data_IF_446912188475
#
_entry.id   IF_446912188475
#
_cell.length_a   1.000
_cell.length_b   1.000
_cell.length_c   1.000
_cell.angle_alpha   90.00
_cell.angle_beta   90.00
_cell.angle_gamma   90.00
#
_symmetry.space_group_name_H-M   'P 1'
#
loop_
_entity.id
_entity.type
_entity.pdbx_description
1 polymer ?
#
# COMPACT_ATOMS: atom_id res chain seq x y z
N UNK A 1 19.34 16.44 -45.57
CA UNK A 1 18.51 16.02 -44.10
C UNK A 1 17.14 16.93 -44.39
N UNK A 2 16.06 16.17 -43.79
CA UNK A 2 14.51 16.25 -44.11
C UNK A 2 14.50 17.87 -43.21
N UNK A 3 13.32 18.57 -43.58
CA UNK A 3 12.90 19.56 -42.45
C UNK A 3 11.49 19.24 -41.93
N UNK A 4 10.99 19.59 -41.06
CA UNK A 4 9.91 19.81 -40.34
C UNK A 4 9.38 21.06 -40.17
N UNK A 5 8.32 21.53 -40.30
CA UNK A 5 7.79 23.12 -39.96
C UNK A 5 6.63 22.63 -39.24
N UNK A 6 6.75 23.16 -38.07
CA UNK A 6 5.26 23.56 -37.03
C UNK A 6 4.78 24.67 -36.76
N UNK A 7 3.50 24.68 -37.04
CA UNK A 7 2.80 26.08 -36.04
C UNK A 7 2.46 25.40 -35.09
N UNK A 8 2.74 26.78 -33.99
CA UNK A 8 2.31 26.94 -32.77
C UNK A 8 2.46 27.85 -32.43
N UNK A 9 1.23 28.19 -31.51
CA UNK A 9 0.87 29.40 -30.28
C UNK A 9 2.33 29.89 -30.28
N UNK A 10 2.01 31.75 -30.71
CA UNK A 10 2.72 32.52 -30.15
C UNK A 10 3.74 32.28 -28.92
N UNK A 11 2.77 32.53 -28.04
CA UNK A 11 3.13 32.23 -26.41
C UNK A 11 3.72 31.28 -25.95
N UNK A 12 3.94 30.12 -26.75
CA UNK A 12 4.53 28.44 -26.33
C UNK A 12 5.63 29.00 -27.09
N UNK A 13 6.28 29.37 -28.22
CA UNK A 13 7.16 29.47 -28.86
C UNK A 13 8.12 30.09 -28.16
N UNK A 14 7.77 31.82 -28.17
CA UNK A 14 8.18 32.58 -26.98
C UNK A 14 8.78 31.87 -25.23
N UNK A 15 7.88 31.07 -24.78
CA UNK A 15 8.46 30.24 -23.67
C UNK A 15 9.24 29.05 -23.97
N UNK A 16 9.00 28.75 -25.31
CA UNK A 16 10.07 27.99 -25.44
C UNK A 16 11.41 28.61 -26.48
N UNK A 17 11.61 29.39 -26.76
CA UNK A 17 13.25 30.32 -27.01
C UNK A 17 13.89 30.82 -25.34
N UNK A 18 12.55 30.90 -24.67
CA UNK A 18 12.95 31.45 -23.12
C UNK A 18 13.58 29.87 -22.18
N UNK A 19 13.30 29.03 -22.52
CA UNK A 19 13.63 27.60 -21.83
C UNK A 19 15.19 27.41 -22.93
N UNK A 20 15.17 27.44 -24.28
CA UNK A 20 16.44 27.10 -25.39
C UNK A 20 17.99 28.18 -24.54
N UNK A 21 17.13 29.27 -24.35
CA UNK A 21 18.20 30.41 -23.92
C UNK A 21 18.63 30.03 -22.36
N UNK A 22 17.79 29.73 -21.29
CA UNK A 22 18.58 29.47 -19.97
C UNK A 22 18.91 28.34 -19.78
N UNK A 23 18.66 27.09 -20.99
CA UNK A 23 19.23 25.63 -20.66
C UNK A 23 20.64 26.07 -21.69
N UNK A 24 20.63 26.97 -22.68
CA UNK A 24 22.06 26.46 -23.49
C UNK A 24 21.74 25.65 -24.22
N UNK A 25 20.25 25.32 -24.84
CA UNK A 25 20.52 24.35 -25.68
C UNK A 25 20.25 24.90 -26.99
N UNK A 26 20.38 24.22 -28.04
CA UNK A 26 19.93 24.78 -29.49
C UNK A 26 18.69 23.93 -29.88
N UNK A 27 17.57 24.23 -30.91
CA UNK A 27 16.73 24.09 -30.96
C UNK A 27 16.77 23.02 -31.84
N UNK A 28 17.77 22.95 -32.76
CA UNK A 28 17.66 21.52 -33.37
C UNK A 28 17.84 20.92 -32.49
N UNK A 29 18.97 20.26 -31.31
CA UNK A 29 19.34 19.63 -30.28
C UNK A 29 18.08 19.15 -29.41
N UNK A 30 17.33 20.69 -29.13
CA UNK A 30 16.02 20.10 -28.66
C UNK A 30 14.77 19.15 -29.36
N UNK A 31 14.56 19.97 -30.63
CA UNK A 31 13.73 19.33 -31.38
C UNK A 31 14.02 17.73 -31.91
N UNK A 32 15.39 17.61 -32.48
CA UNK A 32 16.27 16.08 -32.52
C UNK A 32 15.41 15.19 -31.26
N UNK A 33 15.46 15.85 -29.90
CA UNK A 33 15.55 14.67 -28.93
C UNK A 33 13.94 14.75 -28.36
N UNK A 34 13.35 16.02 -29.17
CA UNK A 34 11.77 15.49 -28.40
C UNK A 34 10.64 14.62 -29.89
N UNK A 35 11.66 14.91 -30.83
CA UNK A 35 11.29 13.87 -32.36
C UNK A 35 11.84 12.52 -32.09
N UNK A 36 12.80 12.48 -31.56
CA UNK A 36 13.45 10.96 -31.01
C UNK A 36 12.61 10.41 -29.80
N UNK A 37 12.41 10.63 -28.73
CA UNK A 37 11.83 10.38 -27.84
C UNK A 37 10.27 9.98 -28.40
N UNK A 38 9.50 10.76 -29.59
CA UNK A 38 7.85 10.58 -29.12
C UNK A 38 8.22 9.67 -30.57
N UNK A 39 9.16 9.07 -31.55
CA UNK A 39 9.27 8.12 -32.37
C UNK A 39 9.47 6.73 -31.45
N UNK A 40 10.44 6.96 -30.65
CA UNK A 40 10.23 6.01 -29.49
C UNK A 40 9.61 5.32 -28.95
N UNK A 41 8.81 6.20 -28.39
CA UNK A 41 7.46 5.76 -27.66
C UNK A 41 6.36 5.77 -28.46
N UNK A 42 6.34 5.92 -29.86
CA UNK A 42 5.36 5.60 -30.41
C UNK A 42 5.57 4.27 -31.09
N UNK A 43 7.05 3.93 -31.48
CA UNK A 43 7.27 2.80 -31.68
C UNK A 43 7.27 1.72 -30.38
N UNK A 44 7.42 2.04 -29.26
CA UNK A 44 7.78 0.99 -27.89
C UNK A 44 6.02 0.33 -27.54
N UNK A 45 5.24 1.35 -28.05
CA UNK A 45 3.98 1.29 -27.89
C UNK A 45 2.93 0.37 -28.63
N UNK A 46 3.14 0.68 -29.98
CA UNK A 46 2.99 -0.30 -30.89
C UNK A 46 3.82 -1.82 -31.08
N UNK A 47 4.66 -1.91 -30.51
CA UNK A 47 5.65 -3.24 -29.70
C UNK A 47 5.02 -3.64 -28.93
N UNK A 48 4.77 -3.14 -27.81
CA UNK A 48 3.80 -3.57 -26.76
C UNK A 48 2.59 -4.02 -27.23
N UNK A 49 1.61 -3.39 -27.80
CA UNK A 49 0.61 -4.00 -28.39
C UNK A 49 0.79 -5.05 -29.28
N UNK A 50 1.89 -5.12 -30.03
CA UNK A 50 2.15 -6.57 -31.14
C UNK A 50 2.85 -7.48 -30.09
N UNK A 51 3.61 -7.05 -28.83
CA UNK A 51 3.61 -8.55 -28.12
C UNK A 51 2.93 -8.89 -26.56
N UNK A 52 1.59 -8.12 -27.17
CA UNK A 52 0.90 -9.05 -26.16
C UNK A 52 0.54 -10.53 -26.04
N UNK A 53 1.70 -11.80 -26.40
CA UNK A 53 2.49 -12.39 -26.22
C UNK A 53 3.40 -12.92 -26.32
N UNK A 54 4.12 -13.75 -25.23
CA UNK A 54 5.90 -13.78 -25.22
C UNK A 54 6.89 -12.69 -25.11
N UNK A 55 7.14 -12.63 -23.36
CA UNK A 55 8.49 -12.27 -23.25
C UNK A 55 9.64 -13.13 -23.84
N UNK A 56 10.94 -12.37 -24.06
CA UNK A 56 11.63 -11.52 -23.08
C UNK A 56 12.72 -10.54 -23.52
N UNK A 57 12.80 -9.55 -22.36
CA UNK A 57 14.50 -8.60 -22.28
C UNK A 57 14.60 -7.95 -23.14
N UNK A 58 14.97 -6.85 -23.31
CA UNK A 58 15.78 -5.92 -24.21
C UNK A 58 17.04 -5.46 -23.05
N UNK A 59 18.15 -4.95 -23.84
CA UNK A 59 19.69 -4.00 -22.49
C UNK A 59 19.77 -3.14 -23.55
N UNK A 60 19.18 -1.67 -22.73
CA UNK A 60 19.27 -0.69 -23.20
C UNK A 60 20.66 0.07 -22.66
N UNK A 61 21.23 1.02 -23.63
CA UNK A 61 22.23 2.05 -22.95
C UNK A 61 21.68 3.12 -22.33
N UNK A 62 22.57 3.65 -20.91
CA UNK A 62 22.20 4.46 -20.20
C UNK A 62 22.20 5.88 -20.72
N UNK A 63 21.46 6.80 -20.88
CA UNK A 63 20.85 8.22 -21.05
C UNK A 63 20.41 8.42 -19.46
N UNK A 64 21.51 9.38 -18.57
CA UNK A 64 21.09 9.63 -17.42
C UNK A 64 20.11 10.56 -17.22
N UNK A 65 18.99 10.44 -17.33
CA UNK A 65 18.01 11.28 -16.82
C UNK A 65 18.32 11.55 -15.27
N UNK A 66 18.25 12.84 -15.05
CA UNK A 66 18.29 12.93 -13.32
C UNK A 66 16.98 12.13 -12.76
N UNK A 67 17.17 10.73 -12.62
CA UNK A 67 16.33 10.24 -11.77
C UNK A 67 15.31 10.49 -10.84
N UNK A 68 15.44 11.39 -10.08
CA UNK A 68 14.50 12.29 -9.06
C UNK A 68 13.91 13.05 -9.49
N UNK A 69 13.70 13.54 -10.89
CA UNK A 69 12.93 14.97 -11.71
C UNK A 69 11.84 14.16 -11.67
N UNK A 70 10.90 14.66 -10.64
CA UNK A 70 8.93 14.63 -10.58
C UNK A 70 8.86 13.08 -9.90
N UNK A 71 9.65 12.32 -9.09
CA UNK A 71 10.11 11.19 -8.97
C UNK A 71 8.57 10.57 -7.91
N UNK A 72 8.03 11.89 -7.37
CA UNK A 72 6.52 12.19 -6.91
C UNK A 72 5.44 11.14 -7.43
N UNK A 73 5.65 11.55 -8.86
CA UNK A 73 4.77 10.68 -9.45
C UNK A 73 4.81 9.16 -9.56
N UNK A 74 5.62 8.25 -9.46
CA UNK A 74 5.95 7.18 -9.27
C UNK A 74 5.71 7.02 -7.97
N UNK A 75 5.52 7.57 -6.39
CA UNK A 75 4.88 7.05 -5.52
C UNK A 75 4.10 7.84 -5.09
N UNK A 76 2.82 8.49 -5.58
CA UNK A 76 1.67 9.04 -5.33
C UNK A 76 0.48 7.85 -5.27
N UNK A 77 0.73 7.05 -6.85
CA UNK A 77 -0.40 6.09 -6.54
C UNK A 77 -0.44 5.20 -5.59
N UNK A 78 1.09 4.74 -4.81
CA UNK A 78 1.13 3.99 -3.68
C UNK A 78 0.43 4.67 -2.25
N UNK A 79 1.05 5.87 -2.34
CA UNK A 79 0.74 6.84 -0.78
C UNK A 79 -0.66 6.98 -0.92
N UNK A 80 -1.38 7.01 -2.21
CA UNK A 80 -3.31 7.29 -1.93
C UNK A 80 -4.09 5.99 -1.34
N UNK A 81 -3.04 4.70 -1.50
CA UNK A 81 -3.78 3.70 -0.39
C UNK A 81 -2.85 3.12 1.18
N UNK A 82 -2.17 4.72 1.35
CA UNK A 82 -1.45 4.27 2.71
C UNK A 82 -1.79 5.06 3.65
N UNK A 83 -3.11 5.51 4.12
CA UNK A 83 -3.62 6.53 5.24
C UNK A 83 -2.74 6.59 6.22
N UNK A 84 -1.87 6.15 6.80
CA UNK A 84 -0.93 5.99 7.61
C UNK A 84 0.37 7.12 7.60
N UNK A 85 0.32 7.02 6.43
CA UNK A 85 1.93 7.48 5.59
C UNK A 85 1.78 8.95 5.48
N UNK A 86 2.65 9.93 6.34
CA UNK A 86 2.98 11.49 6.42
C UNK A 86 2.81 11.66 4.92
N UNK A 87 3.10 11.46 4.07
CA UNK A 87 3.21 12.10 2.52
C UNK A 87 1.67 11.79 2.17
N UNK A 88 0.83 11.12 2.70
CA UNK A 88 -0.56 10.87 2.47
C UNK A 88 -1.12 11.71 2.81
N UNK A 89 -1.15 11.87 4.16
CA UNK A 89 -2.19 12.55 5.42
C UNK A 89 -1.21 14.24 5.17
N UNK A 90 -0.21 14.64 4.67
CA UNK A 90 -0.15 16.00 4.21
C UNK A 90 -0.80 16.09 2.95
N UNK A 91 -1.10 15.21 1.72
CA UNK A 91 -1.62 15.91 0.67
C UNK A 91 -3.21 15.87 0.80
N UNK A 92 -3.52 14.85 1.84
CA UNK A 92 -5.19 15.21 2.12
C UNK A 92 -5.64 16.17 2.83
N UNK A 93 -4.91 16.47 3.72
CA UNK A 93 -4.65 17.91 4.56
C UNK A 93 -4.78 18.70 3.57
N UNK A 94 -3.94 19.01 2.29
CA UNK A 94 -4.05 19.84 1.89
C UNK A 94 -5.56 19.99 1.06
N UNK A 95 -5.46 18.90 0.34
CA UNK A 95 -6.45 18.93 -0.66
C UNK A 95 -8.11 19.44 0.06
N UNK A 96 -8.27 18.99 1.26
CA UNK A 96 -9.37 19.36 2.37
C UNK A 96 -9.52 20.66 2.21
N UNK A 97 -8.51 21.18 2.96
CA UNK A 97 -8.32 22.90 3.34
C UNK A 97 -8.88 23.52 1.80
N UNK A 98 -7.89 23.09 0.40
CA UNK A 98 -8.26 23.61 -0.41
C UNK A 98 -9.81 22.96 -1.04
N UNK A 99 -10.49 22.33 -0.78
CA UNK A 99 -11.77 21.89 -0.87
C UNK A 99 -12.63 22.87 -0.23
N UNK A 100 -12.53 23.51 1.13
CA UNK A 100 -13.08 23.88 2.21
C UNK A 100 -12.89 25.67 2.08
N UNK A 101 -11.93 25.99 1.16
CA UNK A 101 -11.70 27.85 1.04
C UNK A 101 -11.19 27.79 0.25
N UNK A 102 -10.65 27.05 -1.26
CA UNK A 102 -10.13 27.66 -2.48
C UNK A 102 -8.55 27.58 -2.04
N UNK A 103 -7.88 28.34 -1.28
CA UNK A 103 -6.68 28.59 -1.05
C UNK A 103 -6.01 27.92 -0.27
N UNK A 104 -5.09 27.34 -0.24
CA UNK A 104 -4.40 26.77 1.13
C UNK A 104 -3.11 27.59 1.26
N UNK A 105 -3.34 28.18 2.57
CA UNK A 105 -2.28 28.83 3.77
C UNK A 105 -1.53 27.92 4.66
N UNK A 106 0.16 28.07 4.25
CA UNK A 106 0.94 27.31 5.60
C UNK A 106 0.84 26.86 7.05
N UNK A 107 -0.18 27.76 7.55
CA UNK A 107 -0.21 28.49 8.93
C UNK A 107 -1.75 27.26 8.71
N UNK A 108 -2.34 27.02 8.31
CA UNK A 108 -3.77 26.69 8.06
C UNK A 108 -3.86 24.78 7.85
N UNK A 109 -2.62 24.51 6.48
CA UNK A 109 -1.70 23.31 6.98
C UNK A 109 -1.08 22.78 7.66
N UNK A 110 -0.61 23.73 8.40
CA UNK A 110 0.37 23.31 9.66
C UNK A 110 -0.90 22.81 10.71
N UNK A 111 -1.53 23.61 11.64
CA UNK A 111 -2.99 23.24 12.20
C UNK A 111 -2.96 22.03 11.86
N UNK A 112 -3.77 21.86 10.93
CA UNK A 112 -4.47 20.39 10.11
C UNK A 112 -3.74 19.85 10.62
N UNK A 113 -2.56 19.30 10.25
CA UNK A 113 -1.32 18.26 10.36
C UNK A 113 -0.95 18.52 11.81
N UNK A 114 -0.89 19.20 12.88
CA UNK A 114 -0.18 19.20 14.07
C UNK A 114 -1.00 18.82 15.12
N UNK A 115 -2.83 18.66 14.80
CA UNK A 115 -3.93 19.10 15.81
C UNK A 115 -4.46 17.49 15.63
N UNK A 116 -3.78 16.56 16.31
CA UNK A 116 -4.21 15.03 16.62
C UNK A 116 -5.57 14.78 16.93
N UNK A 117 -6.46 15.71 18.00
CA UNK A 117 -7.30 15.40 18.71
C UNK A 117 -8.43 15.83 17.89
N UNK A 118 -8.26 16.97 16.97
CA UNK A 118 -9.26 18.30 15.84
C UNK A 118 -9.44 17.22 14.65
N UNK A 119 -7.96 16.77 14.42
CA UNK A 119 -7.55 16.30 12.96
C UNK A 119 -6.80 14.73 12.87
N UNK A 120 -7.48 13.62 13.77
CA UNK A 120 -7.03 12.21 13.54
C UNK A 120 -6.38 11.95 12.17
N UNK A 121 -7.20 11.87 11.30
CA UNK A 121 -6.77 11.49 10.20
C UNK A 121 -5.35 12.13 9.14
N UNK A 122 -5.36 13.30 9.67
CA UNK A 122 -4.10 14.20 8.63
C UNK A 122 -3.02 14.43 9.78
N UNK A 123 -3.14 14.16 11.01
CA UNK A 123 -2.02 14.36 12.00
C UNK A 123 -0.51 13.75 11.74
N UNK A 124 0.41 14.22 11.65
CA UNK A 124 1.53 14.12 11.27
C UNK A 124 2.42 14.20 12.72
N UNK A 125 3.03 13.50 12.99
CA UNK A 125 4.07 13.70 14.50
C UNK A 125 5.60 14.60 14.39
N UNK A 126 6.40 14.87 12.47
CA UNK A 126 6.85 15.82 12.53
C UNK A 126 6.46 16.71 10.78
N UNK A 127 5.63 17.53 10.91
CA UNK A 127 4.91 18.23 9.62
C UNK A 127 5.84 18.53 9.03
N UNK A 128 6.92 19.19 9.92
CA UNK A 128 7.67 20.20 9.16
C UNK A 128 8.83 19.08 8.44
N UNK A 129 9.35 18.30 9.14
CA UNK A 129 10.39 17.33 8.41
C UNK A 129 10.08 16.81 7.42
N UNK A 130 8.27 16.42 7.18
CA UNK A 130 7.74 15.63 6.06
C UNK A 130 7.30 16.34 5.09
N UNK A 131 6.97 17.51 5.05
CA UNK A 131 6.69 18.59 4.28
C UNK A 131 7.71 19.44 3.54
N UNK A 132 9.01 19.16 4.48
CA UNK A 132 10.21 20.23 3.70
C UNK A 132 10.32 19.00 2.48
N UNK A 133 10.72 17.22 2.91
CA UNK A 133 11.30 16.37 2.13
C UNK A 133 10.15 16.84 0.79
N UNK A 134 8.99 17.10 0.83
CA UNK A 134 7.81 17.48 -0.02
C UNK A 134 8.06 18.38 -0.90
N UNK A 135 9.14 19.06 -0.99
CA UNK A 135 9.23 20.64 -1.61
C UNK A 135 10.45 20.02 -2.54
N UNK A 136 11.42 19.28 -2.91
CA UNK A 136 12.22 18.98 -2.87
C UNK A 136 12.54 17.62 -3.86
N UNK A 137 13.28 17.21 -5.37
CA UNK A 137 13.28 15.87 -5.71
C UNK A 137 14.92 15.67 -5.30
N UNK A 138 15.64 16.02 -4.32
CA UNK A 138 16.98 15.86 -3.96
C UNK A 138 16.79 13.79 -3.69
N UNK A 139 18.11 13.19 -3.76
CA UNK A 139 17.75 11.64 -3.91
C UNK A 139 16.97 11.05 -2.76
N UNK A 140 17.86 11.98 -1.11
CA UNK A 140 16.76 11.35 -0.54
C UNK A 140 16.01 11.72 0.26
N UNK A 141 15.18 12.47 -0.74
CA UNK A 141 13.77 13.17 -0.57
C UNK A 141 12.55 12.05 -0.85
N UNK A 142 11.06 12.62 -0.53
CA UNK A 142 9.95 12.28 -0.86
C UNK A 142 9.83 12.22 -2.07
N UNK A 143 10.24 13.28 -2.90
CA UNK A 143 10.18 13.96 -4.12
C UNK A 143 9.17 15.40 -3.63
N UNK A 144 9.17 15.92 -4.98
CA UNK A 144 8.47 17.42 -4.97
C UNK A 144 7.31 17.44 -5.05
N UNK A 145 6.42 17.38 -4.23
CA UNK A 145 5.10 17.92 -4.58
C UNK A 145 4.43 19.39 -4.21
N UNK A 146 4.89 19.74 -3.59
CA UNK A 146 4.47 21.46 -2.76
C UNK A 146 5.56 22.35 -2.98
N UNK A 147 5.21 23.17 -3.66
CA UNK A 147 5.56 24.64 -3.75
C UNK A 147 4.90 25.78 -2.55
N UNK A 148 5.83 26.85 -2.07
CA UNK A 148 5.34 27.83 -1.09
C UNK A 148 5.70 29.33 -2.13
N UNK A 149 4.51 29.76 -1.87
CA UNK A 149 4.52 31.23 -2.80
C UNK A 149 4.39 32.20 -1.58
N UNK A 150 5.39 32.76 -0.68
CA UNK A 150 4.97 33.06 0.30
C UNK A 150 4.38 32.73 1.31
N UNK A 151 3.44 32.98 1.97
CA UNK A 151 2.29 31.62 3.06
C UNK A 151 1.71 31.00 2.25
N UNK A 152 1.42 30.71 0.79
CA UNK A 152 0.41 30.01 -0.14
C UNK A 152 1.17 29.01 -0.54
N UNK A 153 0.63 27.80 0.16
CA UNK A 153 0.90 26.51 -0.53
C UNK A 153 0.11 25.62 -1.93
N UNK A 154 1.29 25.77 -2.80
CA UNK A 154 0.39 25.22 -4.36
C UNK A 154 0.82 24.13 -4.60
N UNK A 155 -0.17 22.94 -5.10
CA UNK A 155 0.60 21.71 -6.07
C UNK A 155 1.70 22.23 -6.61
N UNK A 156 2.90 21.65 -7.16
CA UNK A 156 3.38 21.68 -8.05
C UNK A 156 3.09 21.24 -9.74
N UNK A 157 3.26 22.26 -10.82
CA UNK A 157 2.64 21.52 -11.80
C UNK A 157 3.13 20.12 -12.51
N UNK A 158 4.19 19.56 -12.71
CA UNK A 158 4.54 18.51 -12.91
C UNK A 158 3.89 17.40 -12.13
N UNK A 159 3.66 17.16 -10.71
CA UNK A 159 2.58 16.41 -10.16
C UNK A 159 1.06 16.48 -10.72
N UNK A 160 0.42 18.27 -10.84
CA UNK A 160 -0.52 18.24 -10.60
C UNK A 160 -1.70 17.05 -11.20
N UNK A 161 -1.66 16.87 -12.23
CA UNK A 161 -2.28 15.64 -12.86
C UNK A 161 -2.32 14.64 -12.27
N UNK A 162 -1.42 14.12 -11.36
CA UNK A 162 -1.53 12.66 -10.79
C UNK A 162 -1.99 12.57 -9.43
N UNK A 163 -1.83 14.38 -9.08
CA UNK A 163 -2.79 14.67 -7.54
C UNK A 163 -4.10 14.85 -7.43
N UNK A 164 -4.75 15.19 -8.87
CA UNK A 164 -5.67 15.15 -9.48
C UNK A 164 -6.62 14.07 -9.39
N UNK A 165 -5.71 12.72 -10.30
CA UNK A 165 -5.98 11.47 -10.71
C UNK A 165 -6.68 11.29 -9.70
N UNK A 166 -5.93 11.31 -8.29
CA UNK A 166 -6.37 10.58 -6.87
C UNK A 166 -7.20 10.98 -6.05
N UNK A 167 -7.65 12.36 -6.70
CA UNK A 167 -8.12 13.04 -5.48
C UNK A 167 -8.99 12.93 -4.62
N UNK A 168 -10.13 12.30 -5.80
CA UNK A 168 -11.32 11.53 -4.52
C UNK A 168 -10.95 10.51 -3.85
N UNK A 169 -9.96 9.43 -3.69
CA UNK A 169 -9.07 8.22 -2.78
C UNK A 169 -8.62 9.06 -1.50
N UNK A 170 -7.72 10.14 -1.98
CA UNK A 170 -7.02 10.90 -1.17
C UNK A 170 -8.18 11.49 -0.01
N UNK A 171 -9.58 11.77 -0.60
CA UNK A 171 -10.40 12.65 -0.02
C UNK A 171 -11.00 11.54 0.81
N UNK A 172 -11.12 10.43 0.58
CA UNK A 172 -12.57 9.48 1.08
C UNK A 172 -11.55 8.05 1.39
N UNK A 173 -10.68 8.91 1.48
CA UNK A 173 -9.33 6.96 2.33
C UNK A 173 -9.89 7.39 3.73
N UNK A 174 -10.36 6.23 3.78
CA UNK A 174 -10.77 5.90 5.68
C UNK A 174 -9.61 4.76 6.03
N UNK A 175 -9.48 4.52 7.06
CA UNK A 175 -8.58 3.89 7.73
C UNK A 175 -8.82 2.43 7.32
N UNK A 176 -9.25 1.77 6.24
CA UNK A 176 -9.93 0.47 6.03
C UNK A 176 -9.02 -0.13 5.45
N UNK A 177 -7.60 -0.06 5.13
CA UNK A 177 -6.42 -1.04 4.75
C UNK A 177 -6.40 -1.80 6.16
N UNK A 178 -6.30 -1.35 7.23
CA UNK A 178 -6.45 -2.15 8.28
C UNK A 178 -6.79 -3.28 8.63
N UNK A 179 -8.50 -3.25 8.37
CA UNK A 179 -9.76 -4.12 8.58
C UNK A 179 -9.52 -5.54 7.50
N UNK A 180 -8.98 -5.06 6.64
CA UNK A 180 -8.40 -6.17 5.48
C UNK A 180 -7.48 -6.72 6.05
N UNK A 181 -6.17 -5.83 6.68
CA UNK A 181 -5.26 -6.94 6.67
C UNK A 181 -5.16 -7.53 8.01
N UNK A 182 -6.14 -7.38 8.99
CA UNK A 182 -5.97 -7.84 10.46
C UNK A 182 -7.43 -8.49 10.54
N UNK A 183 -7.45 -10.17 10.93
CA UNK A 183 -7.97 -10.85 10.78
C UNK A 183 -9.35 -10.25 12.50
N UNK A 184 -9.78 -10.54 12.20
CA UNK A 184 -11.00 -9.85 13.09
C UNK A 184 -11.70 -11.15 13.56
N UNK A 185 -11.98 -10.78 15.08
CA UNK A 185 -12.37 -11.20 16.17
C UNK A 185 -13.73 -12.23 15.54
N UNK A 186 -14.99 -11.73 14.52
CA UNK A 186 -15.51 -11.89 13.94
C UNK A 186 -15.62 -13.11 12.70
N UNK A 187 -14.04 -12.52 11.80
CA UNK A 187 -13.47 -13.54 10.99
C UNK A 187 -12.99 -14.90 11.82
N UNK A 188 -12.64 -15.04 12.99
CA UNK A 188 -12.03 -15.98 13.68
C UNK A 188 -13.50 -17.10 14.07
N UNK A 189 -14.18 -16.69 14.74
CA UNK A 189 -14.94 -17.13 15.62
C UNK A 189 -15.91 -18.12 14.11
N UNK A 190 -16.18 -16.93 13.02
CA UNK A 190 -16.92 -18.01 11.61
C UNK A 190 -16.09 -18.75 10.83
N UNK A 191 -14.35 -18.62 11.03
CA UNK A 191 -13.60 -19.37 10.23
C UNK A 191 -13.76 -21.13 11.32
N UNK A 192 -14.03 -20.74 12.99
CA UNK A 192 -13.64 -21.86 13.73
C UNK A 192 -15.24 -22.92 13.46
N UNK A 193 -16.66 -21.59 13.59
CA UNK A 193 -17.95 -22.88 13.15
C UNK A 193 -17.69 -23.68 11.61
N UNK A 194 -16.78 -23.11 10.79
CA UNK A 194 -16.93 -23.43 9.21
C UNK A 194 -15.88 -24.74 9.32
N UNK A 195 -14.42 -24.52 10.16
CA UNK A 195 -13.70 -25.72 10.20
C UNK A 195 -14.69 -27.35 10.74
N UNK A 196 -15.25 -26.60 12.28
CA UNK A 196 -15.84 -27.71 12.83
C UNK A 196 -17.39 -28.06 11.51
N UNK A 197 -18.07 -27.49 10.67
CA UNK A 197 -18.52 -28.53 9.57
C UNK A 197 -17.62 -28.93 8.59
N UNK A 198 -16.12 -28.51 8.51
CA UNK A 198 -15.37 -29.32 7.72
C UNK A 198 -15.00 -30.43 7.81
N UNK A 199 -14.45 -30.75 9.72
CA UNK A 199 -14.20 -32.17 10.33
C UNK A 199 -15.68 -32.39 10.33
N UNK A 200 -16.55 -32.36 10.42
CA UNK A 200 -17.55 -33.04 10.63
C UNK A 200 -18.26 -33.71 9.03
N UNK A 201 -17.76 -33.47 8.33
CA UNK A 201 -17.87 -33.72 6.91
C UNK A 201 -19.15 -32.98 5.76
N UNK A 202 -19.83 -32.18 6.61
CA UNK A 202 -21.09 -31.91 5.87
C UNK A 202 -20.75 -30.89 4.83
N UNK A 203 -18.90 -30.13 4.86
CA UNK A 203 -18.85 -29.90 3.80
C UNK A 203 -17.51 -29.70 3.30
N UNK A 204 -17.10 -29.84 2.03
CA UNK A 204 -15.62 -29.55 2.15
C UNK A 204 -14.66 -28.37 2.21
N UNK A 205 -13.22 -29.08 2.05
CA UNK A 205 -12.55 -27.93 2.66
C UNK A 205 -12.51 -26.55 1.80
N UNK A 206 -12.85 -27.10 0.40
CA UNK A 206 -12.60 -25.67 -0.55
C UNK A 206 -14.06 -24.79 -0.71
N UNK A 207 -15.16 -25.85 -0.24
CA UNK A 207 -16.13 -24.89 -0.04
C UNK A 207 -16.11 -24.03 1.29
N UNK A 208 -15.26 -24.79 2.27
CA UNK A 208 -15.37 -23.79 3.87
C UNK A 208 -14.96 -22.90 3.72
N UNK A 209 -13.53 -22.24 2.99
CA UNK A 209 -12.59 -21.43 3.00
C UNK A 209 -13.46 -20.36 2.16
N UNK A 210 -14.37 -21.11 1.22
CA UNK A 210 -15.04 -19.75 0.19
C UNK A 210 -16.04 -19.50 0.99
N UNK A 211 -16.94 -20.07 1.63
CA UNK A 211 -18.10 -19.54 2.66
C UNK A 211 -17.19 -18.74 3.30
N UNK A 212 -16.11 -19.16 4.44
CA UNK A 212 -15.41 -18.16 5.21
C UNK A 212 -15.23 -16.79 4.52
N UNK A 213 -14.51 -16.97 3.71
CA UNK A 213 -14.27 -15.58 2.80
C UNK A 213 -15.77 -14.44 2.39
N UNK A 214 -16.37 -15.71 1.60
CA UNK A 214 -17.75 -14.63 1.60
C UNK A 214 -18.39 -14.57 2.10
N UNK A 215 -18.29 -14.81 3.82
CA UNK A 215 -19.31 -14.49 4.76
C UNK A 215 -18.42 -12.92 5.96
N UNK A 216 -16.74 -13.16 5.56
CA UNK A 216 -16.51 -12.20 6.34
C UNK A 216 -15.55 -11.01 5.84
N UNK A 217 -15.03 -11.50 4.88
CA UNK A 217 -14.10 -10.79 3.45
C UNK A 217 -12.66 -11.33 4.27
N UNK A 218 -12.60 -12.36 4.45
CA UNK A 218 -11.52 -12.59 5.03
C UNK A 218 -10.63 -13.17 3.72
N UNK A 219 -9.47 -12.99 3.40
CA UNK A 219 -8.61 -13.41 2.74
C UNK A 219 -8.62 -15.11 2.02
N UNK A 220 -8.95 -15.99 1.04
CA UNK A 220 -9.35 -17.23 1.09
C UNK A 220 -7.60 -17.87 1.49
N UNK A 221 -6.59 -17.50 1.52
CA UNK A 221 -5.45 -17.80 2.24
C UNK A 221 -6.00 -18.06 3.48
N UNK A 222 -5.64 -16.91 4.31
CA UNK A 222 -6.22 -17.30 5.44
C UNK A 222 -6.81 -18.18 6.27
N UNK A 223 -8.41 -18.24 5.20
CA UNK A 223 -9.23 -19.03 5.98
C UNK A 223 -9.08 -20.41 5.29
N UNK A 224 -8.22 -21.21 4.43
CA UNK A 224 -7.48 -22.05 4.38
C UNK A 224 -6.63 -22.41 5.49
N UNK A 225 -5.85 -21.75 5.77
CA UNK A 225 -4.87 -21.87 7.22
C UNK A 225 -5.70 -22.10 8.88
N UNK A 226 -6.96 -21.41 8.91
CA UNK A 226 -7.89 -21.38 10.00
C UNK A 226 -8.34 -22.61 9.87
N UNK A 227 -8.91 -23.38 8.82
CA UNK A 227 -9.33 -24.57 8.70
C UNK A 227 -8.03 -25.52 9.33
N UNK A 228 -7.06 -25.53 8.46
CA UNK A 228 -6.00 -26.66 8.49
C UNK A 228 -5.54 -26.33 9.95
N UNK A 229 -5.46 -25.49 10.53
CA UNK A 229 -4.78 -25.49 12.16
C UNK A 229 -5.63 -26.15 12.93
N UNK A 230 -6.76 -26.32 12.35
CA UNK A 230 -8.08 -26.25 13.67
C UNK A 230 -7.67 -27.75 13.18
N UNK A 231 -7.99 -28.72 12.10
CA UNK A 231 -7.81 -29.93 12.01
C UNK A 231 -6.58 -30.57 12.70
N UNK A 232 -5.24 -29.35 12.57
CA UNK A 232 -3.95 -30.15 13.18
C UNK A 232 -4.35 -29.94 14.77
N UNK A 233 -5.27 -29.10 15.49
CA UNK A 233 -5.24 -28.86 16.97
C UNK A 233 -6.42 -30.36 17.24
N UNK A 234 -7.35 -30.52 16.76
CA UNK A 234 -8.18 -31.98 16.56
C UNK A 234 -7.20 -32.98 16.59
N UNK A 235 -6.47 -33.28 16.05
CA UNK A 235 -5.08 -34.54 15.57
C UNK A 235 -4.21 -34.31 16.84
N UNK A 236 -4.26 -32.87 17.13
CA UNK A 236 -2.66 -32.56 18.18
C UNK A 236 -1.47 -32.66 17.01
N UNK A 237 -1.94 -32.81 16.03
CA UNK A 237 -0.29 -32.37 15.03
C UNK A 237 0.16 -30.83 15.10
N UNK A 238 1.49 -31.08 15.07
CA UNK A 238 2.09 -29.93 14.56
C UNK A 238 1.63 -29.12 13.16
N UNK A 239 1.42 -27.86 12.92
CA UNK A 239 0.99 -26.84 12.19
C UNK A 239 1.95 -25.62 12.12
N UNK A 240 2.44 -25.07 11.20
CA UNK A 240 3.38 -24.26 10.60
C UNK A 240 2.84 -22.92 10.35
N UNK A 241 1.51 -22.90 9.98
CA UNK A 241 0.79 -21.09 10.17
C UNK A 241 0.68 -20.47 10.99
N UNK A 242 0.94 -19.35 11.19
CA UNK A 242 0.88 -19.16 13.25
C UNK A 242 -0.99 -18.41 12.51
N UNK A 243 -1.26 -18.78 13.89
CA UNK A 243 -2.61 -17.96 14.27
C UNK A 243 -2.62 -16.94 15.28
N UNK A 244 -3.32 -15.67 15.29
CA UNK A 244 -2.79 -14.70 16.28
C UNK A 244 -3.36 -14.97 17.59
N UNK A 245 -2.71 -14.57 18.69
CA UNK A 245 -3.22 -14.92 20.15
C UNK A 245 -4.92 -15.57 20.38
N UNK A 246 -5.61 -14.15 19.78
CA UNK A 246 -7.24 -14.09 20.15
C UNK A 246 -7.47 -15.53 19.58
N UNK A 247 -7.41 -15.63 18.53
CA UNK A 247 -7.79 -16.57 17.25
C UNK A 247 -7.10 -18.33 18.13
N UNK A 248 -5.95 -18.42 18.53
CA UNK A 248 -5.10 -19.59 19.68
C UNK A 248 -6.03 -19.58 20.86
N UNK A 249 -6.27 -18.51 21.61
CA UNK A 249 -7.24 -18.79 23.26
C UNK A 249 -8.95 -19.49 22.51
N UNK A 250 -9.20 -18.46 21.97
CA UNK A 250 -10.57 -19.08 21.40
C UNK A 250 -10.53 -20.50 20.87
N UNK A 251 -10.15 -21.52 20.18
CA UNK A 251 -9.57 -22.29 19.41
C UNK A 251 -9.59 -23.29 20.39
N UNK A 252 -8.78 -23.14 21.28
CA UNK A 252 -8.33 -24.10 22.56
C UNK A 252 -9.49 -24.15 23.31
N UNK A 253 -9.98 -22.81 23.74
CA UNK A 253 -11.52 -23.00 24.90
C UNK A 253 -12.29 -23.40 24.34
N UNK A 254 -12.82 -23.27 22.91
CA UNK A 254 -13.85 -23.53 22.27
C UNK A 254 -13.72 -25.51 21.82
N UNK A 255 -12.92 -25.42 21.21
CA UNK A 255 -12.08 -27.30 21.62
C UNK A 255 -12.69 -27.81 22.76
N UNK A 256 -12.15 -27.58 23.25
CA UNK A 256 -12.35 -28.34 24.98
C UNK A 256 -13.89 -28.13 25.54
N UNK A 257 -14.50 -27.14 25.08
CA UNK A 257 -16.37 -26.72 25.63
C UNK A 257 -16.82 -28.07 24.57
N UNK A 258 -16.11 -28.32 23.18
CA UNK A 258 -17.27 -28.89 22.26
C UNK A 258 -16.63 -30.14 21.77
N UNK A 259 -15.77 -30.56 22.28
CA UNK A 259 -15.12 -31.96 21.83
C UNK A 259 -14.28 -32.48 23.49
N UNK A 260 -14.27 -31.95 24.57
CA UNK A 260 -14.40 -32.07 25.81
C UNK A 260 -12.33 -32.28 26.27
N UNK A 261 -12.07 -32.79 27.52
CA UNK A 261 -10.96 -32.70 27.40
C UNK A 261 -9.77 -33.72 26.71
N UNK A 262 -9.86 -34.63 26.12
CA UNK A 262 -9.22 -35.75 25.50
C UNK A 262 -8.55 -34.95 24.25
N UNK A 263 -9.56 -34.44 23.94
CA UNK A 263 -9.14 -33.32 22.14
C UNK A 263 -9.00 -31.60 22.93
N UNK A 264 -8.93 -31.28 23.89
CA UNK A 264 -8.56 -30.33 24.37
C UNK A 264 -6.85 -30.41 24.27
N UNK A 265 -6.47 -31.66 25.31
CA UNK A 265 -5.01 -32.11 25.32
C UNK A 265 -4.40 -32.09 23.51
N UNK A 266 -5.07 -32.86 22.86
CA UNK A 266 -4.67 -32.60 21.61
C UNK A 266 -4.08 -31.25 21.09
N UNK A 267 -5.02 -30.55 20.88
CA UNK A 267 -5.55 -29.45 20.21
C UNK A 267 -3.65 -28.29 21.44
N UNK A 268 -3.49 -28.77 22.66
CA UNK A 268 -2.64 -28.23 23.46
C UNK A 268 -1.40 -28.60 22.97
N UNK A 269 -1.41 -30.00 22.53
CA UNK A 269 0.06 -30.65 22.04
C UNK A 269 0.19 -29.78 20.69
N UNK A 270 -0.33 -29.78 19.89
CA UNK A 270 -0.67 -29.11 18.79
C UNK A 270 0.09 -27.78 18.57
N UNK A 271 -0.15 -26.64 19.09
CA UNK A 271 -0.22 -25.37 19.65
C UNK A 271 1.55 -25.52 20.33
N UNK A 272 1.33 -26.22 21.90
CA UNK A 272 2.92 -26.45 22.33
C UNK A 272 4.14 -26.61 21.22
N UNK A 273 3.84 -27.58 20.05
CA UNK A 273 4.76 -28.34 19.08
C UNK A 273 4.82 -27.15 18.32
N UNK A 274 3.65 -25.82 17.92
CA UNK A 274 3.95 -25.20 16.98
C UNK A 274 4.58 -24.09 17.38
N UNK A 275 4.50 -23.57 18.78
CA UNK A 275 5.44 -22.79 18.97
C UNK A 275 6.82 -23.33 19.17
N UNK A 276 7.04 -24.42 19.70
CA UNK A 276 8.70 -25.36 19.57
C UNK A 276 9.08 -25.11 18.24
N UNK A 277 8.40 -25.76 17.24
CA UNK A 277 8.66 -25.37 15.69
C UNK A 277 9.27 -23.59 15.26
N UNK A 278 8.53 -22.95 15.63
CA UNK A 278 8.46 -21.29 15.23
C UNK A 278 9.77 -20.62 15.52
N UNK A 279 10.06 -20.61 17.23
CA UNK A 279 11.04 -20.79 17.70
C UNK A 279 12.37 -21.17 17.90
N UNK A 280 12.41 -22.35 16.88
CA UNK A 280 13.46 -23.07 16.44
C UNK A 280 14.11 -22.15 15.15
N UNK A 281 13.17 -21.72 14.49
CA UNK A 281 13.65 -20.52 13.12
C UNK A 281 14.84 -19.49 13.68
N UNK A 282 14.57 -19.12 14.38
CA UNK A 282 15.70 -17.95 14.90
C UNK A 282 14.87 -16.48 14.68
N UNK A 283 13.46 -16.32 13.78
CA UNK A 283 12.76 -15.65 13.44
C UNK A 283 12.04 -14.48 14.40
N UNK A 284 12.65 -15.03 15.76
CA UNK A 284 11.54 -14.21 17.08
C UNK A 284 10.92 -15.42 17.41
N UNK A 285 10.42 -15.24 18.67
CA UNK A 285 9.72 -16.00 19.42
C UNK A 285 8.11 -16.06 19.69
N UNK A 286 7.53 -16.94 19.90
CA UNK A 286 5.42 -16.96 20.07
C UNK A 286 5.58 -16.62 21.49
N UNK A 287 5.99 -15.87 22.27
CA UNK A 287 5.53 -15.47 23.96
C UNK A 287 3.91 -15.24 23.86
N UNK A 288 3.56 -14.55 23.55
CA UNK A 288 2.23 -14.37 23.46
C UNK A 288 0.74 -15.75 23.19
N UNK A 289 1.67 -16.84 22.78
CA UNK A 289 0.53 -18.06 22.62
C UNK A 289 1.18 -19.07 23.47
N UNK A 290 2.55 -18.70 23.66
CA UNK A 290 3.00 -19.69 24.94
C UNK A 290 2.15 -19.07 26.54
N UNK A 291 1.97 -18.22 26.79
CA UNK A 291 1.10 -17.51 27.88
C UNK A 291 -0.18 -18.11 27.79
N UNK A 292 -1.18 -18.49 26.64
CA UNK A 292 -1.88 -19.00 26.16
C UNK A 292 -2.28 -20.40 26.76
N UNK A 293 -0.88 -20.77 26.27
CA UNK A 293 -1.12 -22.43 26.99
C UNK A 293 -0.74 -22.51 28.06
N UNK A 294 0.22 -21.64 28.54
CA UNK A 294 0.01 -21.59 30.25
C UNK A 294 -0.87 -21.38 31.09
N UNK A 295 -1.73 -20.00 30.92
CA UNK A 295 -2.82 -19.84 31.42
C UNK A 295 -4.05 -20.71 31.15
N UNK A 296 -4.04 -22.19 30.17
CA UNK A 296 -5.23 -23.17 30.09
C UNK A 296 -4.77 -24.05 30.56
N UNK A 297 -3.34 -24.75 31.19
CA UNK A 297 -2.91 -25.91 31.96
C UNK A 297 -2.50 -26.05 33.42
#
# INVERSE_FOLDING_TARGET
>A
MAKLELIIPDSLYEQFQIALTLNKNSLDEVGEQIITAYVSDSFMQAAKNLSANTTPKPVTPVIHYDQNYAKANRKIPAWVHRPKQNNHRIIKAFLQIESEKGVVLLDELVKRCSNKVEYPETYVTDFRGNFAQMKTDSSNSHGKVFITNGDIVEIWSEVYESVDRYRYEFLNSVEEDNMRKTITDEMVISSYEIAKKVYEGKIGRTEGKLEIAQKTGMNEGSAGDFITNFMAMIDGQKYTRTLNTFATRFYLESIKKDYGEAVFKNAIRAVTEHVKYYNALGHGNLNSIQAVIDDLI
#
